data_IF_089442837338
#
_entry.id   IF_089442837338
#
_cell.length_a   1.000
_cell.length_b   1.000
_cell.length_c   1.000
_cell.angle_alpha   90.00
_cell.angle_beta   90.00
_cell.angle_gamma   90.00
#
_symmetry.space_group_name_H-M   'P 1'
#
loop_
_entity.id
_entity.type
_entity.pdbx_description
1 polymer ?
#
# COMPACT_ATOMS: atom_id res chain seq x y z
N UNK A 1 30.93 -1.01 -7.18
CA UNK A 1 30.66 0.29 -6.53
C UNK A 1 30.34 -0.47 -4.75
N UNK A 2 31.03 0.15 -3.60
CA UNK A 2 30.95 -0.37 -2.53
C UNK A 2 29.40 -0.09 -1.87
N UNK A 3 28.60 -1.08 -1.92
CA UNK A 3 27.33 -0.57 -1.25
C UNK A 3 27.25 -0.11 -0.13
N UNK A 4 26.44 1.27 0.30
CA UNK A 4 26.56 2.10 1.22
C UNK A 4 25.44 0.84 2.36
N UNK A 5 26.10 0.39 3.29
CA UNK A 5 25.35 -0.42 4.96
C UNK A 5 24.08 0.59 5.22
N UNK A 6 23.21 0.76 5.64
CA UNK A 6 22.20 1.30 6.09
C UNK A 6 22.39 0.66 7.56
N UNK A 7 22.85 1.88 8.51
CA UNK A 7 22.75 1.30 9.94
C UNK A 7 21.30 1.49 10.33
N UNK A 8 20.28 1.48 9.78
CA UNK A 8 18.62 1.63 10.27
C UNK A 8 18.25 0.39 10.24
N UNK A 9 17.96 0.05 11.31
CA UNK A 9 17.00 -1.86 11.27
C UNK A 9 15.71 -1.59 11.38
N UNK A 10 15.28 -0.48 11.42
CA UNK A 10 13.73 -0.26 10.94
C UNK A 10 13.36 -0.44 9.26
N UNK A 11 13.88 0.58 9.02
CA UNK A 11 14.58 0.62 7.11
C UNK A 11 14.49 -0.40 6.43
N UNK A 12 15.48 -1.56 7.49
CA UNK A 12 16.23 -2.61 6.69
C UNK A 12 15.01 -3.67 6.70
N UNK A 13 13.90 -4.04 7.49
CA UNK A 13 13.29 -4.19 7.93
C UNK A 13 11.98 -4.00 7.04
N UNK A 14 11.61 -2.62 7.08
CA UNK A 14 10.56 -2.26 5.90
C UNK A 14 10.48 -2.46 4.68
N UNK A 15 12.17 -2.19 4.21
CA UNK A 15 12.53 -2.28 2.90
C UNK A 15 12.13 -3.70 2.22
N UNK A 16 12.60 -4.98 3.25
CA UNK A 16 12.14 -6.56 3.21
C UNK A 16 10.92 -6.83 2.74
N UNK A 17 10.38 -5.81 3.53
CA UNK A 17 8.67 -6.81 4.42
C UNK A 17 7.86 -5.88 2.94
N UNK A 18 7.68 -4.40 2.52
CA UNK A 18 7.55 -4.19 1.12
C UNK A 18 7.84 -4.42 -0.20
N UNK A 19 9.03 -4.97 -0.73
CA UNK A 19 9.66 -5.43 -1.46
C UNK A 19 8.58 -7.42 -1.79
N UNK A 20 8.53 -8.09 -0.26
CA UNK A 20 7.83 -9.21 -0.26
C UNK A 20 6.40 -9.36 -0.41
N UNK A 21 5.40 -7.89 0.47
CA UNK A 21 4.45 -7.57 0.29
C UNK A 21 4.09 -7.01 -0.93
N UNK A 22 4.42 -6.12 -1.65
CA UNK A 22 4.04 -6.11 -3.28
C UNK A 22 3.37 -7.54 -4.14
N UNK A 23 4.63 -8.36 -4.08
CA UNK A 23 3.99 -9.77 -4.28
C UNK A 23 2.82 -10.29 -4.05
N UNK A 24 2.44 -9.79 -2.81
CA UNK A 24 1.24 -10.48 -2.13
C UNK A 24 0.29 -9.38 -2.64
N UNK A 25 -0.01 -8.73 -2.91
CA UNK A 25 -0.76 -7.44 -3.26
C UNK A 25 -0.90 -7.91 -5.02
N UNK A 26 0.21 -7.78 -5.87
CA UNK A 26 -0.08 -8.35 -6.75
C UNK A 26 -0.99 -10.04 -7.28
N UNK A 27 -0.64 -10.67 -6.44
CA UNK A 27 -0.87 -12.31 -6.52
C UNK A 27 -2.41 -12.04 -6.31
N UNK A 28 -3.05 -10.70 -5.04
CA UNK A 28 -4.47 -10.48 -4.64
C UNK A 28 -5.05 -10.44 -5.72
N UNK A 29 -4.44 -9.08 -6.88
CA UNK A 29 -5.02 -8.46 -7.79
C UNK A 29 -5.07 -9.36 -9.00
N UNK A 30 -3.95 -10.44 -9.17
CA UNK A 30 -4.48 -11.56 -10.35
C UNK A 30 -5.72 -12.44 -9.94
N UNK A 31 -5.77 -12.33 -8.73
CA UNK A 31 -7.08 -13.73 -8.42
C UNK A 31 -8.73 -12.74 -8.07
N UNK A 32 -8.20 -11.23 -7.85
CA UNK A 32 -9.47 -10.30 -7.92
C UNK A 32 -9.68 -10.12 -9.66
N UNK A 33 -8.95 -9.42 -9.98
CA UNK A 33 -9.21 -9.28 -11.88
C UNK A 33 -9.93 -10.72 -12.57
N UNK A 34 -9.62 -12.20 -11.98
CA UNK A 34 -9.78 -12.95 -12.24
C UNK A 34 -11.34 -13.42 -11.60
N UNK A 35 -11.78 -12.92 -10.69
CA UNK A 35 -13.17 -13.52 -10.18
C UNK A 35 -14.14 -12.45 -10.61
N UNK A 36 -13.47 -11.16 -11.28
CA UNK A 36 -14.60 -9.99 -11.86
C UNK A 36 -15.32 -10.74 -13.34
N UNK A 37 -16.29 -10.24 -13.64
CA UNK A 37 -17.28 -10.48 -14.91
C UNK A 37 -17.14 -9.49 -15.88
N UNK A 38 -16.72 -8.17 -15.21
CA UNK A 38 -17.28 -6.86 -16.27
C UNK A 38 -15.11 -6.77 -16.77
N UNK A 39 -15.11 -6.35 -17.99
CA UNK A 39 -13.72 -6.29 -18.52
C UNK A 39 -13.43 -5.23 -18.28
N UNK A 40 -14.03 -3.93 -18.39
CA UNK A 40 -13.38 -2.69 -17.84
C UNK A 40 -12.80 -2.84 -16.48
N UNK A 41 -13.93 -3.70 -15.34
CA UNK A 41 -13.19 -3.52 -13.97
C UNK A 41 -12.27 -4.53 -13.63
N UNK A 42 -12.04 -5.66 -14.51
CA UNK A 42 -10.94 -6.48 -14.80
C UNK A 42 -9.65 -5.85 -15.25
N UNK A 43 -9.56 -4.87 -16.05
CA UNK A 43 -8.42 -4.01 -17.11
C UNK A 43 -7.86 -3.04 -15.89
N UNK A 44 -8.65 -2.36 -15.18
CA UNK A 44 -8.32 -0.90 -14.25
C UNK A 44 -7.73 -2.25 -12.81
N UNK A 45 -7.74 -3.53 -12.60
CA UNK A 45 -7.63 -4.49 -11.76
C UNK A 45 -6.27 -4.77 -11.90
N UNK A 46 -6.12 -5.19 -13.20
CA UNK A 46 -4.67 -5.83 -13.74
C UNK A 46 -3.67 -4.47 -13.77
N UNK A 47 -4.15 -3.06 -14.23
CA UNK A 47 -3.47 -2.10 -13.93
C UNK A 47 -2.78 -1.83 -12.63
N UNK A 48 -3.77 -1.59 -12.07
CA UNK A 48 -3.28 -2.11 -10.29
C UNK A 48 -2.54 -3.10 -10.07
N UNK A 49 -2.40 -4.08 -10.34
CA UNK A 49 -1.51 -5.04 -10.36
C UNK A 49 -0.29 -5.32 -11.03
N UNK A 50 -0.19 -4.55 -12.01
CA UNK A 50 1.18 -4.06 -12.68
C UNK A 50 1.81 -2.94 -12.03
N UNK A 51 0.93 -1.57 -10.93
CA UNK A 51 1.71 -0.89 -10.25
C UNK A 51 1.89 -1.92 -9.20
N UNK A 52 1.72 -2.76 -8.81
CA UNK A 52 2.46 -3.64 -7.76
C UNK A 52 3.37 -4.23 -7.75
N UNK A 53 3.70 -4.82 -9.51
CA UNK A 53 5.06 -5.20 -9.60
C UNK A 53 6.02 -4.48 -10.08
N UNK A 54 5.26 -2.96 -10.23
CA UNK A 54 5.86 -1.92 -10.19
C UNK A 54 6.92 -1.33 -8.47
N UNK A 55 6.11 -1.50 -7.88
CA UNK A 55 6.50 -0.84 -6.99
C UNK A 55 7.64 -2.10 -6.38
N UNK A 56 6.98 -3.38 -6.15
CA UNK A 56 8.07 -4.77 -6.21
C UNK A 56 9.55 -4.65 -6.36
N UNK A 57 9.49 -3.95 -7.66
CA UNK A 57 11.08 -3.46 -8.73
C UNK A 57 11.84 -2.45 -8.09
N UNK A 58 10.64 -1.24 -7.99
CA UNK A 58 11.93 -0.19 -7.47
C UNK A 58 12.23 -0.18 -5.91
N UNK A 59 11.52 -1.23 -5.09
CA UNK A 59 12.14 -1.70 -3.72
C UNK A 59 12.72 -2.76 -4.34
N UNK A 60 13.14 -3.80 -5.19
CA UNK A 60 14.10 -4.16 -5.01
C UNK A 60 15.25 -3.19 -5.63
N UNK A 61 15.50 -2.57 -6.27
CA UNK A 61 16.24 -1.30 -6.66
C UNK A 61 17.49 -0.98 -5.68
N UNK A 62 16.08 -0.51 -4.51
CA UNK A 62 16.85 0.09 -3.13
C UNK A 62 17.31 -1.05 -2.33
N UNK A 63 17.28 -2.08 -2.28
CA UNK A 63 17.58 -3.46 -1.74
C UNK A 63 19.09 -3.43 -2.02
N UNK A 64 19.27 -4.25 -3.87
CA UNK A 64 20.22 -4.08 -4.16
C UNK A 64 21.36 -2.78 -4.31
N UNK A 65 20.89 -1.39 -4.38
CA UNK A 65 21.42 -0.76 -4.20
C UNK A 65 22.18 -0.30 -2.88
N UNK A 66 21.86 -0.80 -1.64
CA UNK A 66 22.39 -1.01 -0.53
C UNK A 66 22.62 -1.98 0.33
N UNK A 67 22.64 -2.68 -0.91
CA UNK A 67 23.59 -4.55 -0.48
C UNK A 67 22.35 -5.12 0.28
N UNK A 68 21.46 -5.26 0.38
CA UNK A 68 20.28 -5.72 1.81
C UNK A 68 19.46 -6.74 1.16
N UNK A 69 19.90 -7.68 1.53
CA UNK A 69 19.50 -9.39 1.05
C UNK A 69 18.19 -9.38 1.38
N UNK A 70 17.40 -10.09 0.16
CA UNK A 70 15.76 -10.13 0.41
C UNK A 70 15.19 -11.25 1.30
N UNK A 71 14.45 -10.98 2.26
CA UNK A 71 14.12 -12.00 3.20
C UNK A 71 13.42 -13.39 2.38
N UNK A 72 13.83 -14.59 2.51
CA UNK A 72 13.55 -16.14 2.34
C UNK A 72 12.27 -16.00 2.71
N UNK A 73 12.26 -15.88 4.31
CA UNK A 73 11.01 -15.94 5.23
C UNK A 73 10.17 -14.89 4.62
N UNK A 74 10.23 -13.72 4.29
CA UNK A 74 8.85 -12.65 3.91
C UNK A 74 8.39 -13.34 2.39
N UNK A 75 9.52 -13.69 1.36
CA UNK A 75 9.34 -14.19 -0.01
C UNK A 75 8.31 -15.22 0.50
N UNK A 76 8.69 -16.07 0.91
CA UNK A 76 7.78 -17.34 1.25
C UNK A 76 6.31 -17.17 1.90
N UNK A 77 6.47 -16.67 2.96
CA UNK A 77 5.19 -15.84 3.82
C UNK A 77 4.04 -15.19 2.89
N UNK A 78 4.39 -14.15 2.37
CA UNK A 78 3.22 -13.48 1.31
C UNK A 78 3.30 -13.82 -0.10
N UNK A 79 4.30 -14.69 -0.80
CA UNK A 79 3.61 -15.36 -1.48
C UNK A 79 1.83 -16.31 -1.05
N UNK A 80 2.41 -17.48 0.31
CA UNK A 80 1.06 -17.98 0.52
C UNK A 80 0.19 -17.00 0.88
N UNK A 81 0.19 -15.86 1.61
CA UNK A 81 -0.87 -14.79 1.72
C UNK A 81 -1.30 -14.73 0.40
N UNK A 82 -0.80 -13.79 -0.58
CA UNK A 82 -1.09 -13.02 -1.90
C UNK A 82 -1.72 -14.34 -2.52
N UNK A 83 -1.44 -16.03 -2.73
CA UNK A 83 -2.17 -16.81 -3.21
C UNK A 83 -3.12 -16.78 -2.63
N UNK A 84 -3.47 -17.37 -1.26
CA UNK A 84 -4.89 -17.41 -0.64
C UNK A 84 -5.87 -16.43 -0.51
N UNK A 85 -5.25 -15.09 -0.72
CA UNK A 85 -5.96 -14.01 -0.73
C UNK A 85 -7.08 -13.87 -2.18
N UNK A 86 -6.02 -13.77 -3.09
CA UNK A 86 -6.65 -14.39 -4.90
C UNK A 86 -7.41 -15.22 -5.19
N UNK A 87 -7.70 -16.28 -4.06
CA UNK A 87 -8.39 -17.83 -4.45
C UNK A 87 -9.33 -17.19 -3.89
N UNK A 88 -9.41 -15.96 -2.27
CA UNK A 88 -10.53 -16.12 -2.05
C UNK A 88 -11.34 -15.19 -2.52
N UNK A 89 -11.04 -14.68 -3.38
CA UNK A 89 -11.71 -13.60 -4.12
C UNK A 89 -13.00 -13.96 -4.85
N UNK A 90 -13.19 -15.62 -5.53
CA UNK A 90 -14.23 -16.20 -5.92
C UNK A 90 -15.10 -16.41 -5.34
N UNK A 91 -14.85 -16.95 -3.49
CA UNK A 91 -15.83 -17.09 -2.84
C UNK A 91 -16.51 -15.83 -1.62
N UNK A 92 -16.12 -14.98 -1.96
CA UNK A 92 -16.66 -13.67 -1.14
C UNK A 92 -17.68 -12.98 -1.61
N UNK A 93 -17.59 -13.20 -3.13
CA UNK A 93 -18.37 -12.13 -3.75
C UNK A 93 -17.83 -10.70 -4.14
N UNK A 94 -18.49 -9.94 -4.35
CA UNK A 94 -18.16 -8.73 -5.22
C UNK A 94 -17.53 -7.23 -4.18
N UNK A 95 -18.29 -7.18 -2.66
CA UNK A 95 -18.35 -6.38 -2.10
C UNK A 95 -16.60 -6.49 -1.21
N UNK A 96 -16.47 -7.67 -0.67
CA UNK A 96 -15.13 -8.03 0.50
C UNK A 96 -13.94 -7.65 -0.26
N UNK A 97 -13.84 -8.26 -1.51
CA UNK A 97 -12.60 -7.99 -2.08
C UNK A 97 -12.17 -6.47 -2.88
N UNK A 98 -13.22 -5.96 -2.70
CA UNK A 98 -13.45 -4.20 -3.02
C UNK A 98 -12.95 -3.79 -1.86
N UNK A 99 -13.57 -4.17 -0.57
CA UNK A 99 -13.35 -4.00 0.62
C UNK A 99 -11.85 -3.79 1.19
N UNK A 100 -11.35 -5.30 1.07
CA UNK A 100 -10.32 -5.44 1.88
C UNK A 100 -9.41 -4.90 1.42
N UNK A 101 -9.13 -4.72 -0.45
CA UNK A 101 -7.90 -4.10 -0.85
C UNK A 101 -7.91 -3.08 -0.99
N UNK A 102 -9.19 -1.80 -1.19
CA UNK A 102 -8.64 -0.50 -0.56
C UNK A 102 -8.24 -0.90 0.80
N UNK A 103 -8.82 -1.06 1.74
CA UNK A 103 -7.98 -1.64 3.08
C UNK A 103 -6.76 -1.83 3.30
N UNK A 104 -6.30 -2.48 2.32
CA UNK A 104 -4.97 -2.98 2.26
C UNK A 104 -4.41 -1.55 1.58
N UNK A 105 -4.45 -0.76 0.72
CA UNK A 105 -3.98 -0.07 0.37
C UNK A 105 -3.26 1.25 1.08
N UNK A 106 -5.24 1.38 1.97
CA UNK A 106 -4.47 2.41 3.12
C UNK A 106 -3.25 1.91 4.15
N UNK A 107 -3.41 0.81 4.26
CA UNK A 107 -1.92 0.12 5.04
C UNK A 107 -0.71 0.79 4.28
N UNK A 108 -0.68 0.45 2.96
CA UNK A 108 1.04 0.80 2.71
C UNK A 108 1.04 1.88 2.04
N UNK A 109 0.20 3.03 1.81
CA UNK A 109 0.35 4.59 1.64
C UNK A 109 1.23 5.00 2.61
N UNK A 110 1.36 4.42 3.70
CA UNK A 110 1.71 4.73 4.97
C UNK A 110 3.57 4.45 4.70
N UNK A 111 3.15 3.03 4.19
CA UNK A 111 4.55 1.96 4.58
C UNK A 111 6.18 2.99 3.35
N UNK A 112 5.71 3.73 2.55
CA UNK A 112 6.45 4.44 1.81
C UNK A 112 7.19 5.54 2.68
N UNK A 113 6.36 6.36 2.62
CA UNK A 113 5.99 7.55 3.29
C UNK A 113 7.14 7.56 5.22
N UNK A 114 6.86 6.54 5.63
CA UNK A 114 7.59 5.75 7.07
C UNK A 114 9.37 5.85 6.14
N UNK A 115 9.34 4.96 5.37
CA UNK A 115 10.44 4.83 4.50
C UNK A 115 11.08 6.27 4.53
N UNK A 116 10.21 7.43 3.42
CA UNK A 116 11.30 8.59 3.73
C UNK A 116 11.94 8.68 4.84
N UNK A 117 11.08 9.28 5.78
CA UNK A 117 11.25 9.12 7.45
C UNK A 117 12.77 8.67 7.60
N UNK A 118 12.75 7.41 7.53
CA UNK A 118 13.76 6.64 8.07
C UNK A 118 14.94 6.93 7.31
N UNK A 119 14.85 7.09 5.88
CA UNK A 119 16.16 7.61 4.77
C UNK A 119 16.22 9.21 5.21
N UNK A 120 15.80 10.37 5.60
CA UNK A 120 15.69 11.35 6.32
C UNK A 120 16.75 11.13 7.49
N UNK A 121 16.43 10.00 8.22
CA UNK A 121 16.95 10.49 9.77
C UNK A 121 18.21 9.96 9.25
N UNK A 122 18.64 9.48 7.90
CA UNK A 122 20.27 8.95 7.45
C UNK A 122 21.17 10.51 7.06
N UNK A 123 19.87 10.99 6.33
CA UNK A 123 20.31 12.18 5.60
C UNK A 123 20.41 11.83 3.94
N UNK A 124 19.75 11.03 4.12
CA UNK A 124 19.63 10.68 2.55
C UNK A 124 18.27 11.17 1.95
N UNK A 125 18.49 11.80 0.56
CA UNK A 125 16.97 12.14 0.21
C UNK A 125 17.03 11.46 -0.92
N UNK A 126 17.90 11.09 -1.89
CA UNK A 126 18.25 10.84 -2.93
C UNK A 126 16.48 10.02 -3.43
N UNK A 127 15.69 8.75 -2.48
CA UNK A 127 14.67 8.46 -2.73
C UNK A 127 13.50 8.82 -2.14
N UNK A 128 13.84 10.34 -2.16
CA UNK A 128 12.45 11.10 -1.94
C UNK A 128 10.59 10.91 -3.00
N UNK A 129 11.38 11.40 -4.37
CA UNK A 129 10.76 11.19 -5.58
C UNK A 129 9.93 9.85 -5.45
N UNK A 130 10.80 9.14 -5.88
CA UNK A 130 10.26 7.60 -5.99
C UNK A 130 9.53 6.96 -5.15
N UNK A 131 9.79 6.92 -3.91
CA UNK A 131 8.97 6.55 -2.45
C UNK A 131 7.67 7.26 -2.14
N UNK A 132 7.68 8.69 -2.47
CA UNK A 132 6.97 9.64 -2.39
C UNK A 132 5.88 9.57 -3.78
N UNK A 133 5.99 8.83 -4.94
CA UNK A 133 5.44 8.67 -6.16
C UNK A 133 4.64 7.71 -5.74
N UNK A 134 4.99 6.24 -5.23
CA UNK A 134 5.16 4.95 -4.90
C UNK A 134 3.83 5.22 -3.71
N UNK A 135 4.09 6.26 -2.64
CA UNK A 135 2.62 6.21 -1.41
C UNK A 135 1.38 6.84 -2.24
N UNK A 136 1.78 8.30 -2.93
CA UNK A 136 0.69 8.63 -3.64
C UNK A 136 -0.12 7.79 -4.35
N UNK A 137 0.29 6.98 -5.14
CA UNK A 137 0.03 5.74 -5.76
C UNK A 137 -0.58 4.50 -4.84
N UNK A 138 -0.35 4.14 -4.01
CA UNK A 138 -1.25 3.31 -3.15
C UNK A 138 -2.44 4.04 -2.58
N UNK A 139 -2.09 5.72 -2.70
CA UNK A 139 -3.85 6.64 -2.42
C UNK A 139 -4.75 6.58 -3.47
N UNK A 140 -4.28 6.27 -4.75
CA UNK A 140 -5.35 6.43 -5.61
C UNK A 140 -6.12 5.29 -5.87
N UNK A 141 -5.02 3.92 -5.24
CA UNK A 141 -6.06 2.89 -5.17
C UNK A 141 -6.97 2.53 -4.55
N UNK A 142 -6.40 3.28 -3.13
CA UNK A 142 -7.24 3.53 -1.69
C UNK A 142 -8.25 3.77 -2.18
N UNK A 143 -7.87 5.40 -2.75
CA UNK A 143 -9.46 5.77 -3.55
C UNK A 143 -10.38 5.26 -4.37
N UNK A 144 -10.08 4.88 -5.50
CA UNK A 144 -10.49 3.56 -6.27
C UNK A 144 -11.49 3.00 -5.65
N UNK A 145 -10.99 1.72 -4.66
CA UNK A 145 -11.90 0.99 -4.37
C UNK A 145 -12.98 1.75 -3.29
N UNK A 146 -12.56 2.37 -3.03
CA UNK A 146 -14.09 2.96 -1.72
C UNK A 146 -14.69 3.44 -2.49
N UNK A 147 -14.58 4.39 -3.67
CA UNK A 147 -15.36 4.81 -5.06
C UNK A 147 -16.34 3.27 -5.20
N UNK A 148 -15.81 2.68 -5.75
CA UNK A 148 -16.55 1.72 -6.51
C UNK A 148 -17.59 0.46 -5.10
N UNK A 149 -17.55 1.06 -3.49
CA UNK A 149 -18.08 0.30 -2.99
C UNK A 149 -18.81 1.36 -2.48
N UNK A 150 -18.69 2.74 -2.31
CA UNK A 150 -19.19 4.05 -1.68
C UNK A 150 -20.68 3.30 -1.36
N UNK A 151 -21.37 3.53 -2.02
CA UNK A 151 -22.77 2.92 -2.24
C UNK A 151 -23.65 1.81 -1.58
N UNK A 152 -22.61 1.01 -1.30
CA UNK A 152 -22.86 -0.30 -1.01
C UNK A 152 -23.52 -0.56 0.98
N UNK A 153 -24.73 -0.87 0.85
CA UNK A 153 -25.09 -1.18 2.14
C UNK A 153 -24.40 -1.39 4.01
N UNK A 154 -23.60 -2.37 2.95
CA UNK A 154 -22.71 -3.45 4.17
C UNK A 154 -21.40 -1.84 4.98
N UNK A 155 -21.24 -1.21 3.80
CA UNK A 155 -20.19 -0.44 4.01
C UNK A 155 -19.84 0.72 5.12
N UNK A 156 -21.28 0.55 6.17
CA UNK A 156 -21.21 1.42 7.46
C UNK A 156 -21.15 0.48 8.82
N UNK A 157 -21.46 -1.00 8.25
CA UNK A 157 -20.73 -1.61 9.25
C UNK A 157 -19.74 -2.27 9.11
N UNK A 158 -19.25 -2.35 8.15
CA UNK A 158 -17.36 -2.91 8.04
C UNK A 158 -16.55 -1.49 8.33
N UNK A 159 -16.84 -0.26 7.94
CA UNK A 159 -16.30 0.81 8.39
C UNK A 159 -16.13 0.69 10.17
N UNK A 160 -17.17 0.27 10.72
CA UNK A 160 -17.48 0.24 12.33
C UNK A 160 -16.56 -0.84 12.98
N UNK A 161 -16.60 -2.02 12.04
CA UNK A 161 -15.40 -3.24 12.62
C UNK A 161 -14.32 -3.39 12.36
N UNK A 162 -13.84 -2.96 10.79
CA UNK A 162 -12.52 -3.10 10.60
C UNK A 162 -11.75 -1.61 10.06
N UNK A 163 -12.29 -0.44 10.45
CA UNK A 163 -11.65 0.69 11.25
C UNK A 163 -11.63 1.41 9.12
N UNK A 164 -11.67 1.26 8.34
CA UNK A 164 -11.76 1.79 7.09
C UNK A 164 -13.05 1.89 6.19
N UNK A 165 -13.19 2.96 5.32
CA UNK A 165 -14.46 3.29 5.08
C UNK A 165 -14.68 4.90 4.59
N UNK A 166 -15.48 5.56 4.21
CA UNK A 166 -15.52 6.66 4.16
C UNK A 166 -15.64 7.91 5.04
N UNK A 167 -15.37 7.44 6.56
CA UNK A 167 -15.35 8.28 7.74
C UNK A 167 -13.60 8.13 7.95
N UNK A 168 -13.35 6.81 8.13
CA UNK A 168 -12.07 6.15 8.34
C UNK A 168 -10.76 5.84 7.06
N UNK A 169 -9.93 6.49 7.68
CA UNK A 169 -8.05 5.86 6.70
C UNK A 169 -7.22 5.58 7.94
N UNK A 170 -6.63 4.72 7.23
CA UNK A 170 -5.45 4.27 7.89
C UNK A 170 -4.01 5.31 7.58
N UNK A 171 -3.97 6.66 6.94
CA UNK A 171 -3.41 7.37 6.50
C UNK A 171 -3.75 8.98 6.61
N UNK A 172 -2.63 9.52 6.22
CA UNK A 172 -3.77 10.99 6.30
C UNK A 172 -2.95 11.77 5.31
N UNK A 173 -2.92 11.01 4.30
CA UNK A 173 -2.21 11.44 2.64
C UNK A 173 -4.06 12.38 2.01
N UNK A 174 -4.32 13.18 1.64
CA UNK A 174 -4.94 14.52 0.70
C UNK A 174 -4.02 14.00 -0.87
N UNK A 175 -5.03 13.64 -1.47
CA UNK A 175 -5.19 13.57 -3.30
C UNK A 175 -4.93 15.28 -3.67
N UNK A 176 -6.13 15.92 -2.90
CA UNK A 176 -6.58 17.10 -3.42
C UNK A 176 -5.62 18.14 -3.33
N UNK A 177 -4.42 17.94 -2.14
CA UNK A 177 -3.06 19.08 -1.96
C UNK A 177 -2.02 17.71 -1.18
N UNK A 178 -1.37 17.49 -2.57
CA UNK A 178 -0.07 16.43 -1.51
C UNK A 178 1.07 17.19 -1.42
N UNK A 179 1.48 17.02 -0.38
CA UNK A 179 2.93 17.65 0.05
C UNK A 179 3.95 17.19 -1.21
N UNK A 180 4.90 18.15 -1.66
CA UNK A 180 5.68 17.80 -2.23
C UNK A 180 6.81 16.50 -1.58
N UNK A 181 7.49 15.86 -2.34
CA UNK A 181 8.46 14.90 -2.34
C UNK A 181 9.69 15.28 -1.12
N UNK A 182 10.11 15.82 -1.04
CA UNK A 182 11.23 16.32 -0.04
C UNK A 182 10.02 16.93 1.23
N UNK A 183 8.85 16.38 1.58
CA UNK A 183 8.33 16.70 2.79
C UNK A 183 7.19 15.35 3.33
N UNK A 184 7.68 14.37 2.58
CA UNK A 184 6.79 12.73 2.77
C UNK A 184 6.98 12.22 3.75
N UNK A 185 7.98 12.73 4.78
CA UNK A 185 7.83 12.61 6.15
C UNK A 185 7.12 13.09 7.29
N UNK A 186 6.59 14.11 6.43
CA UNK A 186 5.10 14.80 7.22
C UNK A 186 4.29 13.78 7.41
N UNK A 187 3.87 12.76 6.41
CA UNK A 187 2.39 11.98 6.33
C UNK A 187 2.88 10.79 7.26
N UNK A 188 1.64 10.46 7.99
CA UNK A 188 1.71 9.20 8.92
C UNK A 188 2.33 8.79 10.05
N UNK A 189 3.16 10.31 10.35
CA UNK A 189 3.77 10.70 12.18
C UNK A 189 3.09 10.12 13.31
N UNK A 190 1.70 9.67 13.16
CA UNK A 190 1.29 9.26 13.90
C UNK A 190 1.13 7.35 14.23
N UNK A 191 1.80 7.02 13.22
CA UNK A 191 2.00 5.61 12.86
C UNK A 191 3.20 5.45 13.66
N UNK A 192 3.19 5.07 14.65
CA UNK A 192 4.00 4.23 16.26
C UNK A 192 3.10 3.44 16.57
N UNK A 193 1.85 4.07 17.21
CA UNK A 193 1.03 3.60 18.34
C UNK A 193 -0.68 2.71 17.34
N UNK A 194 -0.72 2.59 16.06
CA UNK A 194 -1.87 1.42 15.32
C UNK A 194 -3.20 2.30 14.91
N UNK A 195 -3.41 3.66 15.19
CA UNK A 195 -4.62 4.44 15.51
C UNK A 195 -4.99 4.73 13.87
N UNK A 196 -6.23 4.23 13.51
CA UNK A 196 -6.82 5.08 12.31
C UNK A 196 -6.93 6.55 12.43
N UNK A 197 -7.50 7.32 11.06
CA UNK A 197 -7.43 8.77 11.28
C UNK A 197 -8.52 8.90 10.94
N UNK A 198 -9.18 9.82 11.74
CA UNK A 198 -11.02 10.18 11.08
C UNK A 198 -10.51 11.21 9.81
N UNK A 199 -10.99 10.88 8.75
CA UNK A 199 -11.52 12.47 8.61
C UNK A 199 -12.53 13.77 8.64
N UNK A 200 -11.63 14.72 9.13
CA UNK A 200 -12.43 15.67 9.48
C UNK A 200 -13.82 16.04 8.55
N UNK A 201 -14.99 16.30 8.36
CA UNK A 201 -16.04 16.26 7.81
C UNK A 201 -15.38 17.58 6.88
N UNK A 202 -14.96 17.66 5.38
CA UNK A 202 -15.38 18.89 4.68
C UNK A 202 -16.87 19.56 4.98
N UNK A 203 -16.29 20.90 5.47
CA UNK A 203 -17.05 21.79 5.80
C UNK A 203 -17.59 22.18 4.69
N UNK A 204 -18.61 21.79 3.75
CA UNK A 204 -19.35 22.87 2.73
C UNK A 204 -20.72 23.89 3.79
#
# INVERSE_FOLDING_TARGET
MKAQSLNHPALVKSLRKAYSAEKAAAFAYIGHASSLKEEKERTRIREIENDEWEHRREVGVLLDHYGIPRSRFYEWKYHLIGKCIGLSCHLIGRFMPYFFAGKLESGNVCEYFVMIRYFHELGIHDHDDVLHAMGIKEKEHEVYFLELIADEPWLPWFEKVFEWGKKKTLNDVDLADPLPPGEGDQYCRSRGNGVAVSKKPERR
#
